data_IF_640036599469
#
_entry.id   IF_640036599469
#
_cell.length_a   1.000
_cell.length_b   1.000
_cell.length_c   1.000
_cell.angle_alpha   90.00
_cell.angle_beta   90.00
_cell.angle_gamma   90.00
#
_symmetry.space_group_name_H-M   'P 1'
#
loop_
_entity.id
_entity.type
_entity.pdbx_description
1 polymer ?
#
# COMPACT_ATOMS: atom_id res chain seq x y z
N UNK A 1 25.89 9.77 2.45
CA UNK A 1 24.77 9.62 2.01
C UNK A 1 24.99 11.30 0.72
N UNK A 2 24.93 10.72 -0.30
CA UNK A 2 24.68 12.13 -1.09
C UNK A 2 23.52 13.07 -1.00
N UNK A 3 23.51 14.67 -0.94
CA UNK A 3 22.23 15.36 -1.11
C UNK A 3 21.43 14.65 -1.88
N UNK A 4 20.28 14.67 -1.66
CA UNK A 4 19.14 13.95 -2.59
C UNK A 4 18.99 15.34 -4.11
N UNK A 5 18.99 14.60 -5.35
CA UNK A 5 18.92 16.05 -6.43
C UNK A 5 17.60 16.51 -6.21
N UNK A 6 17.90 17.95 -6.48
CA UNK A 6 16.50 18.26 -7.19
C UNK A 6 15.31 17.78 -8.16
N UNK A 7 14.53 17.33 -7.83
CA UNK A 7 13.41 17.07 -8.59
C UNK A 7 12.77 17.99 -10.04
N UNK A 8 12.45 18.55 -10.74
CA UNK A 8 12.09 19.13 -11.67
C UNK A 8 10.25 19.23 -11.00
N UNK A 9 9.64 20.15 -11.24
CA UNK A 9 8.16 20.35 -10.58
C UNK A 9 6.99 19.91 -12.08
N UNK A 10 7.45 19.84 -13.27
CA UNK A 10 6.61 18.82 -14.19
C UNK A 10 6.83 17.32 -13.67
N UNK A 11 7.97 16.82 -13.36
CA UNK A 11 8.01 15.57 -12.63
C UNK A 11 7.11 15.21 -11.82
N UNK A 12 7.08 16.21 -10.71
CA UNK A 12 6.46 16.10 -9.61
C UNK A 12 5.07 16.05 -9.89
N UNK A 13 4.36 17.16 -10.81
CA UNK A 13 3.44 17.36 -11.21
C UNK A 13 2.83 15.87 -11.65
N UNK A 14 3.81 14.99 -12.59
CA UNK A 14 2.74 14.03 -13.53
C UNK A 14 3.30 12.97 -12.39
N UNK A 15 3.54 12.54 -11.52
CA UNK A 15 3.64 11.90 -10.54
C UNK A 15 2.27 11.62 -10.22
N UNK A 16 2.05 13.25 -9.22
CA UNK A 16 0.84 13.09 -8.72
C UNK A 16 -0.39 13.29 -9.37
N UNK A 17 -0.34 13.45 -10.72
CA UNK A 17 -1.57 12.95 -11.44
C UNK A 17 -1.83 11.64 -11.35
N UNK A 18 -0.47 10.76 -11.91
CA UNK A 18 -0.65 9.54 -11.45
C UNK A 18 -1.08 8.98 -10.85
N UNK A 19 -0.68 9.10 -9.56
CA UNK A 19 -0.85 8.30 -8.09
C UNK A 19 -2.14 9.10 -7.85
N UNK A 20 -3.13 10.20 -8.38
CA UNK A 20 -4.22 10.53 -8.28
C UNK A 20 -5.18 9.78 -8.68
N UNK A 21 -5.25 9.66 -10.19
CA UNK A 21 -5.59 9.17 -10.84
C UNK A 21 -5.76 7.51 -9.95
N UNK A 22 -4.46 6.47 -9.84
CA UNK A 22 -4.80 5.36 -8.98
C UNK A 22 -5.64 5.33 -8.08
N UNK A 23 -5.45 6.34 -7.44
CA UNK A 23 -6.11 6.54 -5.54
C UNK A 23 -7.56 6.22 -6.26
N UNK A 24 -7.95 7.05 -7.30
CA UNK A 24 -9.73 7.14 -7.70
C UNK A 24 -9.89 5.80 -8.21
N UNK A 25 -9.14 5.26 -9.04
CA UNK A 25 -9.39 4.07 -9.23
C UNK A 25 -10.05 3.09 -7.70
N UNK A 26 -8.97 3.22 -7.10
CA UNK A 26 -9.06 2.06 -5.82
C UNK A 26 -9.77 2.17 -4.84
N UNK A 27 -10.45 3.65 -4.89
CA UNK A 27 -11.79 4.22 -4.31
C UNK A 27 -13.05 3.78 -4.86
N UNK A 28 -12.66 3.91 -5.99
CA UNK A 28 -13.75 3.33 -7.30
C UNK A 28 -14.49 2.06 -7.14
N UNK A 29 -12.91 1.14 -6.86
CA UNK A 29 -13.09 -0.26 -6.41
C UNK A 29 -13.42 -0.65 -5.49
N UNK A 30 -13.10 -0.34 -4.04
CA UNK A 30 -13.84 -0.69 -2.64
C UNK A 30 -15.30 -0.30 -2.44
N UNK A 31 -15.67 1.15 -3.76
CA UNK A 31 -17.35 1.40 -3.21
C UNK A 31 -17.87 0.62 -4.01
N UNK A 32 -17.45 -0.01 -5.50
CA UNK A 32 -17.88 -1.20 -6.07
C UNK A 32 -18.29 -2.44 -5.55
N UNK A 33 -17.43 -2.71 -4.95
CA UNK A 33 -16.89 -4.22 -3.81
C UNK A 33 -16.84 -4.09 -2.66
N UNK A 34 -17.56 -3.55 -1.49
CA UNK A 34 -17.07 -3.03 -0.35
C UNK A 34 -16.42 -4.49 0.53
N UNK A 35 -16.72 -5.08 0.14
CA UNK A 35 -16.15 -6.78 0.99
C UNK A 35 -14.97 -7.25 0.34
N UNK A 36 -14.52 -6.88 -0.63
CA UNK A 36 -12.53 -6.53 -1.64
C UNK A 36 -12.07 -7.27 -0.44
N UNK A 37 -10.70 -7.85 -0.45
CA UNK A 37 -9.74 -8.01 0.04
C UNK A 37 -8.60 -7.01 -0.06
N UNK A 38 -8.14 -6.71 0.92
CA UNK A 38 -6.93 -5.86 1.11
C UNK A 38 -5.83 -5.94 -0.41
N UNK A 39 -5.23 -7.20 -0.30
CA UNK A 39 -4.71 -8.16 -1.60
C UNK A 39 -5.07 -7.19 -2.84
N UNK A 40 -6.73 -7.15 -3.19
CA UNK A 40 -6.94 -6.80 -4.37
C UNK A 40 -7.29 -5.22 -4.40
N UNK A 41 -7.22 -4.62 -3.01
CA UNK A 41 -7.16 -3.17 -3.33
C UNK A 41 -5.41 -3.06 -3.91
N UNK A 42 -4.23 -3.73 -2.98
CA UNK A 42 -3.21 -3.52 -3.28
C UNK A 42 -2.75 -4.06 -5.17
N UNK A 43 -2.89 -5.09 -5.16
CA UNK A 43 -3.10 -5.52 -6.85
C UNK A 43 -4.31 -4.27 -7.78
N UNK A 44 -4.94 -3.69 -7.36
CA UNK A 44 -6.16 -2.64 -8.38
C UNK A 44 -5.21 -1.42 -8.17
N UNK A 45 -4.51 -1.49 -7.18
CA UNK A 45 -3.71 0.36 -7.02
C UNK A 45 -2.13 0.33 -7.95
N UNK A 46 -1.87 -1.14 -8.26
CA UNK A 46 -0.58 -1.71 -8.98
C UNK A 46 -1.23 -1.61 -10.27
N UNK A 47 -2.36 -2.47 -10.71
CA UNK A 47 -2.92 -2.77 -11.87
C UNK A 47 -3.25 -0.77 -12.38
N UNK A 48 -3.83 0.04 -11.55
CA UNK A 48 -4.08 1.18 -11.85
C UNK A 48 -2.60 2.45 -12.33
N UNK A 49 -1.68 2.00 -12.56
CA UNK A 49 -0.13 2.31 -12.03
C UNK A 49 -0.03 2.00 -13.67
N UNK A 50 -0.30 0.71 -13.80
CA UNK A 50 0.82 0.08 -15.66
C UNK A 50 0.70 1.08 -16.62
N UNK A 51 -0.85 1.48 -17.06
CA UNK A 51 -1.16 2.68 -17.91
C UNK A 51 0.08 3.59 -18.37
N UNK A 52 1.09 3.82 -17.22
CA UNK A 52 1.79 5.47 -16.88
C UNK A 52 3.40 4.36 -17.13
N UNK A 53 3.48 3.39 -17.21
CA UNK A 53 4.85 2.39 -17.24
C UNK A 53 5.88 2.84 -18.29
N UNK A 54 5.30 3.70 -19.71
CA UNK A 54 5.95 3.69 -20.95
C UNK A 54 6.71 4.96 -20.39
N UNK A 55 7.91 5.09 -21.20
CA UNK A 55 9.03 6.44 -20.83
C UNK A 55 8.41 7.53 -21.44
N UNK A 56 8.47 8.43 -20.81
CA UNK A 56 7.64 9.83 -21.02
C UNK A 56 8.87 10.95 -20.74
N UNK A 57 8.79 11.57 -21.94
CA UNK A 57 9.64 13.62 -21.43
C UNK A 57 8.77 14.04 -21.56
N UNK A 58 9.20 15.05 -20.60
CA UNK A 58 8.37 16.26 -19.82
C UNK A 58 9.23 17.84 -20.34
N UNK A 59 8.14 18.23 -20.09
CA UNK A 59 8.92 19.97 -20.80
C UNK A 59 9.99 20.25 -19.82
N UNK A 60 10.65 20.14 -18.60
CA UNK A 60 12.07 19.70 -18.04
C UNK A 60 12.92 19.30 -19.35
N UNK A 61 12.94 18.13 -19.72
CA UNK A 61 13.74 17.54 -20.85
C UNK A 61 13.94 16.07 -19.63
N UNK A 62 13.40 16.27 -18.86
CA UNK A 62 13.17 15.01 -17.94
C UNK A 62 12.48 13.99 -18.29
N UNK A 63 13.00 12.72 -18.10
CA UNK A 63 12.38 11.24 -18.71
C UNK A 63 11.60 10.52 -17.43
N UNK A 64 11.19 10.13 -17.63
CA UNK A 64 10.27 9.27 -16.14
C UNK A 64 9.72 8.30 -16.73
N UNK A 65 10.04 7.18 -15.96
CA UNK A 65 9.60 5.39 -16.29
C UNK A 65 8.98 4.80 -15.06
N UNK A 66 7.80 4.25 -15.58
CA UNK A 66 7.46 3.37 -14.22
C UNK A 66 7.15 2.02 -14.26
N UNK A 67 8.11 1.15 -13.70
CA UNK A 67 8.07 -0.06 -13.92
C UNK A 67 7.26 -0.40 -12.92
N UNK A 68 6.35 -1.21 -13.04
CA UNK A 68 5.41 -2.35 -12.21
C UNK A 68 5.71 -3.76 -12.12
N UNK A 69 5.68 -4.24 -10.93
CA UNK A 69 6.20 -5.84 -10.55
C UNK A 69 4.64 -6.34 -9.87
N UNK A 70 4.28 -6.81 -10.11
CA UNK A 70 3.05 -7.71 -9.65
C UNK A 70 3.34 -9.16 -9.47
N UNK A 71 3.93 -9.68 -7.71
CA UNK A 71 4.13 -10.96 -7.81
C UNK A 71 3.06 -11.86 -7.42
N UNK A 72 2.34 -11.39 -7.06
CA UNK A 72 0.75 -11.97 -6.38
C UNK A 72 0.56 -12.00 -5.22
N UNK A 73 -0.38 -12.31 -3.89
CA UNK A 73 -0.42 -11.99 -2.86
C UNK A 73 -0.26 -13.48 -2.27
N UNK A 74 0.67 -14.68 -3.24
CA UNK A 74 0.69 -15.77 -3.34
C UNK A 74 1.00 -15.95 -2.03
N UNK A 75 0.48 -16.36 -0.67
CA UNK A 75 0.98 -17.31 0.41
C UNK A 75 2.34 -18.22 0.49
N UNK A 76 2.72 -17.99 0.01
CA UNK A 76 3.94 -19.19 -0.08
C UNK A 76 3.58 -19.89 1.58
N UNK A 77 2.82 -21.11 1.21
CA UNK A 77 2.72 -21.92 3.12
C UNK A 77 4.25 -22.76 2.74
N UNK A 78 5.19 -22.78 2.23
CA UNK A 78 6.45 -23.37 2.06
C UNK A 78 7.78 -22.19 2.67
N UNK A 79 8.33 -22.82 4.20
CA UNK A 79 9.51 -22.17 4.22
C UNK A 79 10.76 -22.73 2.66
N UNK A 80 11.07 -21.40 2.17
CA UNK A 80 12.42 -21.69 1.30
C UNK A 80 12.65 -23.07 1.69
N UNK A 81 12.69 -23.86 0.37
CA UNK A 81 13.30 -25.20 -0.23
C UNK A 81 14.76 -25.61 0.69
N UNK A 82 15.48 -24.00 0.93
CA UNK A 82 16.83 -24.14 1.57
C UNK A 82 16.71 -23.79 2.99
N UNK A 83 15.95 -23.81 3.80
CA UNK A 83 15.76 -23.40 4.92
C UNK A 83 15.50 -24.12 6.47
N UNK A 84 16.48 -25.60 5.63
CA UNK A 84 16.57 -26.70 6.98
C UNK A 84 17.11 -26.39 8.33
N UNK A 85 18.31 -25.54 8.04
CA UNK A 85 19.45 -25.64 9.11
C UNK A 85 19.46 -24.88 9.78
N UNK A 86 18.54 -23.64 10.31
CA UNK A 86 18.21 -22.61 10.90
C UNK A 86 17.75 -21.98 12.24
N UNK A 87 17.39 -22.65 13.37
CA UNK A 87 16.30 -22.74 14.26
C UNK A 87 15.34 -21.65 14.64
N UNK A 88 16.12 -20.32 13.89
CA UNK A 88 15.59 -18.87 14.47
C UNK A 88 15.06 -18.00 13.11
N UNK A 89 14.90 -18.13 12.25
CA UNK A 89 14.57 -17.31 11.12
C UNK A 89 13.24 -17.50 11.09
N UNK A 90 12.06 -16.61 11.75
CA UNK A 90 10.61 -16.22 11.89
C UNK A 90 10.37 -15.97 10.67
N UNK A 91 9.13 -16.07 9.84
CA UNK A 91 8.23 -14.93 9.25
C UNK A 91 7.91 -13.61 9.69
N UNK A 92 8.41 -12.59 8.44
CA UNK A 92 7.76 -10.98 8.86
C UNK A 92 7.11 -10.54 8.00
N UNK A 93 6.20 -10.04 7.86
CA UNK A 93 5.70 -9.04 7.07
C UNK A 93 5.35 -7.60 7.26
N UNK A 94 6.30 -6.70 6.80
CA UNK A 94 6.70 -5.74 7.01
C UNK A 94 5.72 -4.04 6.09
N UNK A 95 5.74 -4.81 4.93
CA UNK A 95 5.22 -4.05 3.82
C UNK A 95 4.42 -5.01 2.52
N UNK A 96 3.55 -4.17 2.09
CA UNK A 96 2.69 -4.81 0.68
C UNK A 96 2.82 -4.37 -0.45
N UNK A 97 3.38 -3.40 -0.22
CA UNK A 97 3.81 -2.20 -1.68
C UNK A 97 5.68 -1.95 -1.36
N UNK A 98 6.00 -1.92 -2.25
CA UNK A 98 7.55 -0.85 -2.14
C UNK A 98 7.64 -0.03 -2.99
N UNK A 99 8.05 1.00 -2.73
CA UNK A 99 8.28 1.75 -3.96
C UNK A 99 9.61 2.50 -4.19
N UNK A 100 10.44 1.82 -5.37
CA UNK A 100 12.00 2.11 -5.62
C UNK A 100 11.62 3.66 -6.30
N UNK A 101 12.71 4.65 -6.08
CA UNK A 101 12.79 5.54 -6.64
C UNK A 101 14.45 5.41 -7.16
N UNK A 102 14.83 5.87 -9.00
CA UNK A 102 15.94 5.85 -9.04
C UNK A 102 16.11 6.92 -10.34
N UNK A 103 16.90 7.76 -9.58
CA UNK A 103 17.45 9.26 -10.34
C UNK A 103 18.70 9.14 -10.93
N UNK A 104 18.56 9.35 -12.35
CA UNK A 104 19.71 9.14 -13.24
C UNK A 104 20.47 10.35 -13.71
N UNK A 105 21.63 10.86 -14.26
CA UNK A 105 22.01 12.05 -14.94
C UNK A 105 23.05 11.42 -16.07
N UNK A 106 22.20 11.33 -17.25
CA UNK A 106 22.79 10.45 -18.55
C UNK A 106 22.93 9.36 -17.98
N UNK A 107 24.17 8.60 -18.26
CA UNK A 107 24.03 6.93 -17.78
C UNK A 107 24.23 6.50 -16.42
N UNK A 108 24.53 7.87 -15.68
CA UNK A 108 25.09 7.56 -13.96
C UNK A 108 23.63 7.37 -13.12
N UNK A 109 23.62 6.52 -12.49
CA UNK A 109 22.51 6.58 -11.37
C UNK A 109 22.99 7.74 -10.22
N UNK A 110 22.41 8.59 -10.04
CA UNK A 110 23.08 9.57 -9.24
C UNK A 110 22.26 9.57 -7.44
N UNK A 111 21.40 8.94 -7.50
CA UNK A 111 20.36 9.07 -5.97
C UNK A 111 19.72 7.29 -6.23
N UNK A 112 19.58 6.86 -5.25
CA UNK A 112 17.93 5.90 -5.26
C UNK A 112 17.79 5.96 -3.36
N UNK A 113 16.32 5.48 -3.68
CA UNK A 113 15.90 5.52 -2.55
C UNK A 113 14.51 4.43 -2.38
N UNK A 114 13.94 4.50 -1.40
CA UNK A 114 13.10 3.15 -1.19
C UNK A 114 11.87 3.40 0.03
N UNK A 115 10.43 3.70 -0.75
CA UNK A 115 9.43 3.75 0.64
C UNK A 115 8.84 2.43 0.62
N UNK A 116 8.14 1.79 1.45
CA UNK A 116 7.34 1.18 1.84
C UNK A 116 6.29 0.88 2.03
N UNK A 117 5.08 1.23 1.76
CA UNK A 117 3.64 0.72 2.63
C UNK A 117 3.08 -0.96 2.85
N UNK A 118 2.94 -0.78 4.29
CA UNK A 118 2.05 -1.43 4.56
C UNK A 118 0.25 -1.10 4.62
N UNK A 119 -0.23 -1.66 3.43
CA UNK A 119 -1.85 -1.52 3.48
C UNK A 119 -2.84 -1.69 4.28
N UNK A 120 -3.62 -1.22 4.74
CA UNK A 120 -4.79 -1.78 5.55
C UNK A 120 -6.25 -1.21 4.80
N UNK A 121 -7.18 -2.28 5.10
CA UNK A 121 -8.08 -1.49 4.62
C UNK A 121 -9.64 -0.93 5.95
N UNK A 122 -10.13 -0.25 5.50
CA UNK A 122 -11.32 -0.12 6.33
C UNK A 122 -12.20 -0.96 6.04
N UNK A 123 -13.34 -1.57 7.73
CA UNK A 123 -14.13 -2.42 7.20
C UNK A 123 -15.47 -1.43 7.53
N UNK A 124 -16.37 -2.01 7.00
CA UNK A 124 -18.29 -1.05 6.86
C UNK A 124 -18.20 -2.01 8.26
N UNK A 125 -19.30 -1.32 8.97
CA UNK A 125 -19.77 -1.44 10.28
C UNK A 125 -20.18 -2.95 10.26
N UNK A 126 -20.79 -3.71 9.46
CA UNK A 126 -21.36 -5.24 9.63
C UNK A 126 -19.67 -6.06 9.50
N UNK A 127 -18.71 -5.12 9.16
CA UNK A 127 -17.55 -6.22 9.41
C UNK A 127 -17.38 -7.24 8.61
N UNK A 128 -18.02 -7.20 7.26
CA UNK A 128 -18.29 -8.27 5.91
C UNK A 128 -17.27 -8.38 5.08
N UNK A 129 -16.63 -8.34 5.32
CA UNK A 129 -15.04 -8.33 4.79
C UNK A 129 -14.60 -9.67 4.02
N UNK A 130 -14.93 -9.97 3.12
CA UNK A 130 -14.51 -11.43 2.52
C UNK A 130 -12.42 -11.25 2.77
N UNK A 131 -12.41 -11.95 4.29
CA UNK A 131 -10.41 -11.85 4.29
C UNK A 131 -10.48 -13.89 4.00
N UNK A 132 -8.69 -13.23 4.11
CA UNK A 132 -8.29 -14.83 3.78
C UNK A 132 -8.59 -16.34 4.91
N UNK A 133 -9.30 -16.84 5.19
CA UNK A 133 -9.61 -17.89 5.65
C UNK A 133 -8.66 -19.10 4.80
N UNK A 134 -8.03 -19.74 5.98
CA UNK A 134 -6.88 -20.61 5.66
C UNK A 134 -7.86 -21.97 4.75
N UNK A 135 -9.20 -22.23 5.39
CA UNK A 135 -10.36 -23.27 4.89
C UNK A 135 -10.46 -22.61 2.88
N UNK A 136 -11.10 -21.50 3.13
CA UNK A 136 -11.06 -20.86 1.45
C UNK A 136 -9.49 -21.01 0.61
N UNK A 137 -8.55 -21.00 1.54
CA UNK A 137 -7.82 -20.76 0.52
C UNK A 137 -7.11 -22.32 0.37
N UNK A 138 -7.17 -23.29 0.96
CA UNK A 138 -6.86 -24.84 1.12
C UNK A 138 -7.84 -25.20 -0.04
N UNK A 139 -9.55 -24.60 -0.14
CA UNK A 139 -9.64 -25.06 -1.77
C UNK A 139 -9.74 -24.58 -2.57
N UNK A 140 -9.36 -23.51 -2.19
CA UNK A 140 -8.64 -22.72 -3.73
C UNK A 140 -9.76 -22.74 -4.66
N UNK A 141 -10.01 -22.48 -6.33
CA UNK A 141 -10.72 -22.17 -7.00
C UNK A 141 -11.81 -23.79 -6.78
N UNK A 142 -11.83 -24.63 -5.97
CA UNK A 142 -12.93 -25.25 -6.37
C UNK A 142 -14.38 -24.96 -4.75
N UNK A 143 -13.85 -23.81 -4.60
CA UNK A 143 -14.85 -22.70 -3.86
C UNK A 143 -15.63 -22.43 -4.36
N UNK A 144 -15.63 -21.96 -5.57
CA UNK A 144 -16.30 -21.48 -6.72
C UNK A 144 -17.20 -22.21 -7.09
N UNK A 145 -17.30 -23.40 -7.12
CA UNK A 145 -17.92 -25.19 -7.74
C UNK A 145 -19.12 -25.30 -7.15
N UNK A 146 -19.22 -25.10 -5.39
CA UNK A 146 -19.23 -25.08 -4.31
C UNK A 146 -20.30 -23.61 -4.05
N UNK A 147 -21.51 -23.94 -4.68
CA UNK A 147 -22.45 -22.52 -4.04
C UNK A 147 -23.74 -22.70 -3.45
N UNK A 148 -23.86 -24.08 -3.15
CA UNK A 148 -25.02 -24.17 -1.97
C UNK A 148 -25.06 -23.64 -0.84
N UNK A 149 -26.42 -22.84 -0.52
CA UNK A 149 -26.84 -22.08 0.62
C UNK A 149 -27.84 -21.30 0.37
N UNK A 150 -28.41 -20.65 1.33
CA UNK A 150 -29.11 -19.41 1.57
C UNK A 150 -27.64 -18.31 1.84
N UNK A 151 -26.95 -18.66 2.23
CA UNK A 151 -25.63 -17.47 2.23
C UNK A 151 -25.27 -17.19 1.20
N UNK A 152 -25.28 -17.13 -0.55
CA UNK A 152 -25.00 -17.03 -1.40
C UNK A 152 -25.90 -16.29 -1.91
N UNK A 153 -27.38 -16.02 -1.70
CA UNK A 153 -28.80 -15.10 -2.38
C UNK A 153 -28.76 -13.89 -1.15
N UNK A 154 -28.61 -14.06 0.38
CA UNK A 154 -27.83 -12.94 1.16
C UNK A 154 -27.01 -12.32 0.74
N UNK A 155 -25.73 -12.89 0.45
CA UNK A 155 -25.01 -11.84 -0.18
C UNK A 155 -25.33 -11.19 -1.71
N UNK A 156 -26.30 -11.39 -2.37
CA UNK A 156 -26.42 -10.40 -2.89
C UNK A 156 -27.48 -9.12 -2.99
N UNK A 157 -28.09 -9.33 -1.63
CA UNK A 157 -28.79 -8.27 -0.84
C UNK A 157 -28.14 -7.88 0.34
N UNK A 158 -27.23 -6.91 0.28
CA UNK A 158 -26.29 -6.25 1.37
C UNK A 158 -26.19 -4.86 1.30
N UNK A 159 -26.51 -4.44 2.64
CA UNK A 159 -25.85 -3.02 2.40
C UNK A 159 -24.40 -2.45 3.78
N UNK A 160 -23.72 -1.94 2.93
CA UNK A 160 -22.22 -1.64 3.57
C UNK A 160 -22.42 -0.23 4.15
N UNK A 161 -22.58 -0.22 5.68
CA UNK A 161 -21.98 0.99 6.06
C UNK A 161 -20.67 1.96 6.35
N UNK A 162 -20.07 2.64 5.97
CA UNK A 162 -18.99 3.50 6.23
C UNK A 162 -19.14 4.63 7.42
N UNK A 163 -18.68 4.52 8.21
CA UNK A 163 -18.69 6.36 9.06
C UNK A 163 -17.15 6.01 9.72
N UNK A 164 -17.01 7.15 11.02
CA UNK A 164 -16.39 7.19 11.46
C UNK A 164 -15.63 6.17 12.14
N UNK A 165 -16.47 5.57 12.87
CA UNK A 165 -16.51 5.10 13.93
C UNK A 165 -15.81 3.23 13.45
N UNK A 166 -15.67 2.98 11.94
CA UNK A 166 -15.68 2.15 11.47
C UNK A 166 -13.91 1.63 11.36
N UNK A 167 -13.64 0.43 11.61
CA UNK A 167 -12.30 0.27 12.22
C UNK A 167 -10.99 -0.31 10.73
N UNK A 168 -9.66 -0.22 11.09
CA UNK A 168 -8.97 -1.13 10.51
C UNK A 168 -8.50 -2.09 11.04
N UNK A 169 -9.71 -3.36 10.61
CA UNK A 169 -9.78 -4.97 11.73
C UNK A 169 -8.40 -5.46 11.88
N UNK A 170 -7.43 -5.22 10.50
CA UNK A 170 -6.22 -6.05 10.44
C UNK A 170 -5.10 -5.14 11.09
N UNK A 171 -5.27 -3.98 11.42
CA UNK A 171 -4.01 -3.34 11.95
C UNK A 171 -4.87 -3.08 13.83
N UNK A 172 -3.97 -4.21 14.57
CA UNK A 172 -4.22 -4.70 16.02
C UNK A 172 -3.24 -3.97 16.92
N UNK A 173 -3.44 -3.83 18.04
CA UNK A 173 -2.99 -3.43 19.31
C UNK A 173 -1.88 -4.56 19.39
N UNK A 174 -0.52 -4.63 20.16
CA UNK A 174 0.01 -5.72 20.59
C UNK A 174 0.65 -6.87 19.35
N UNK A 175 0.03 -6.56 18.06
CA UNK A 175 0.57 -7.60 16.98
C UNK A 175 1.95 -7.52 16.64
N UNK A 176 2.62 -8.79 16.44
CA UNK A 176 3.75 -8.61 15.87
C UNK A 176 4.44 -7.80 15.26
N UNK A 177 3.75 -7.31 13.85
CA UNK A 177 3.66 -6.80 12.86
C UNK A 177 4.15 -5.19 13.14
N UNK A 178 3.51 -4.53 14.21
CA UNK A 178 4.19 -3.35 14.60
C UNK A 178 5.65 -3.70 15.53
N UNK A 179 6.38 -4.65 16.29
CA UNK A 179 7.02 -4.38 16.54
C UNK A 179 8.20 -4.57 15.47
N UNK A 180 7.89 -5.64 14.35
CA UNK A 180 8.79 -5.88 13.28
C UNK A 180 8.72 -4.40 12.57
N UNK A 181 7.96 -3.83 12.09
CA UNK A 181 7.97 -2.37 11.18
C UNK A 181 8.83 -1.48 12.25
N UNK A 182 8.51 -1.35 13.25
CA UNK A 182 9.59 -0.55 14.48
C UNK A 182 11.18 -0.74 14.39
N UNK A 183 11.13 -1.96 14.50
CA UNK A 183 12.71 -2.46 14.53
C UNK A 183 13.15 -2.31 13.02
N UNK A 184 12.08 -2.80 11.56
CA UNK A 184 12.76 -1.80 10.54
C UNK A 184 12.92 -0.63 10.52
N UNK A 185 11.94 0.12 10.75
CA UNK A 185 12.45 1.80 10.47
C UNK A 185 13.51 1.83 11.82
N UNK A 186 13.83 1.23 13.07
CA UNK A 186 14.73 2.19 13.39
C UNK A 186 16.25 1.20 12.63
N UNK A 187 16.21 0.24 12.67
CA UNK A 187 17.36 -0.28 11.66
C UNK A 187 18.01 0.01 10.30
N UNK A 188 17.21 0.48 9.73
CA UNK A 188 17.32 1.00 8.38
C UNK A 188 16.83 2.03 8.04
N UNK A 189 15.88 2.81 8.77
CA UNK A 189 15.33 4.28 8.61
C UNK A 189 14.01 3.99 8.24
N UNK A 190 13.68 5.27 8.30
CA UNK A 190 12.09 5.22 8.05
C UNK A 190 11.63 5.41 7.20
N UNK A 191 11.13 4.39 6.62
CA UNK A 191 11.15 3.57 5.23
C UNK A 191 9.88 3.22 5.06
N UNK A 192 9.06 2.58 6.76
CA UNK A 192 7.38 2.17 6.13
C UNK A 192 6.68 2.95 6.96
N UNK A 193 5.60 2.95 5.88
CA UNK A 193 4.14 3.49 6.32
C UNK A 193 3.22 2.74 5.97
N UNK A 194 1.95 3.40 6.54
CA UNK A 194 0.29 2.59 6.45
C UNK A 194 -0.22 3.51 5.52
N UNK A 195 -0.54 2.44 4.28
CA UNK A 195 -1.75 3.03 3.49
C UNK A 195 -2.86 2.54 3.60
N UNK A 196 -3.42 3.63 4.26
CA UNK A 196 -5.19 3.08 4.58
C UNK A 196 -5.90 3.36 3.38
N UNK A 197 -6.85 2.17 2.80
CA UNK A 197 -7.71 2.12 1.89
C UNK A 197 -9.22 2.24 2.68
N UNK A 198 -9.88 4.10 2.63
CA UNK A 198 -10.93 4.40 2.61
C UNK A 198 -12.10 4.71 1.40
N UNK A 199 -13.49 4.67 1.83
CA UNK A 199 -14.21 4.84 0.96
C UNK A 199 -13.78 6.59 0.18
N UNK A 200 -14.15 7.11 -0.76
CA UNK A 200 -14.13 8.97 -0.97
C UNK A 200 -14.29 9.99 -0.05
N UNK A 201 -15.31 9.61 0.64
CA UNK A 201 -16.17 10.58 1.32
C UNK A 201 -16.66 9.30 2.57
N UNK A 202 -17.20 9.78 4.00
CA UNK A 202 -17.42 9.54 4.97
C UNK A 202 -18.35 10.74 5.55
N UNK A 203 -20.01 9.77 5.74
CA UNK A 203 -20.68 8.77 5.87
C UNK A 203 -20.69 8.10 4.58
N UNK A 204 -20.09 6.65 4.20
CA UNK A 204 -20.91 6.62 2.76
C UNK A 204 -21.70 4.97 3.00
N UNK A 205 -22.62 5.28 2.02
CA UNK A 205 -23.42 3.45 2.17
C UNK A 205 -23.45 2.90 0.89
N UNK A 206 -22.83 1.69 0.56
CA UNK A 206 -23.53 0.66 -0.22
C UNK A 206 -24.10 -0.25 0.06
N UNK A 207 -25.36 0.15 -1.17
CA UNK A 207 -26.03 -1.24 -1.22
C UNK A 207 -26.28 -2.07 -2.40
N UNK A 208 -26.54 -3.88 -2.31
CA UNK A 208 -26.52 -4.04 -3.10
C UNK A 208 -28.04 -4.96 -3.47
N UNK A 209 -28.43 -5.26 -4.66
CA UNK A 209 -27.49 -5.17 -5.71
C UNK A 209 -26.89 -3.16 -6.13
N UNK A 210 -25.95 -3.53 -7.57
CA UNK A 210 -26.13 -1.98 -7.97
C UNK A 210 -26.82 -1.96 -9.57
N UNK A 211 -27.39 -0.90 -9.29
CA UNK A 211 -28.06 -0.15 -10.38
C UNK A 211 -27.30 0.53 -11.39
N UNK A 212 -26.23 0.44 -11.05
CA UNK A 212 -25.27 1.20 -12.08
C UNK A 212 -24.00 1.32 -11.36
N UNK A 213 -22.53 1.20 -11.78
CA UNK A 213 -21.18 1.27 -11.14
C UNK A 213 -21.04 2.46 -10.55
N UNK A 214 -20.75 2.79 -9.82
CA UNK A 214 -20.45 3.69 -8.94
C UNK A 214 -19.21 4.41 -9.39
N UNK A 215 -18.85 5.74 -9.96
CA UNK A 215 -17.79 6.58 -10.51
C UNK A 215 -17.60 7.38 -9.62
N UNK A 216 -16.07 8.18 -9.12
CA UNK A 216 -15.57 8.56 -7.73
C UNK A 216 -15.17 9.56 -8.65
N UNK A 217 -15.39 10.77 -8.27
CA UNK A 217 -14.72 11.95 -8.92
C UNK A 217 -13.90 12.56 -7.74
N UNK A 218 -14.97 13.72 -7.06
CA UNK A 218 -14.22 13.88 -5.62
C UNK A 218 -13.81 12.85 -4.47
N UNK A 219 -12.77 13.01 -3.63
CA UNK A 219 -12.18 12.25 -2.80
C UNK A 219 -11.85 12.84 -1.31
N UNK A 220 -12.44 13.62 -0.86
CA UNK A 220 -12.26 14.34 0.52
C UNK A 220 -11.37 13.41 1.35
N UNK A 221 -11.85 12.23 1.38
CA UNK A 221 -11.24 11.08 2.33
C UNK A 221 -10.43 10.12 1.96
N UNK A 222 -10.99 9.58 0.48
CA UNK A 222 -9.86 8.55 -0.08
C UNK A 222 -8.91 7.96 0.78
N UNK A 223 -7.80 7.43 -0.69
CA UNK A 223 -7.03 6.28 0.67
C UNK A 223 -5.77 7.33 0.57
N UNK A 224 -5.18 7.19 2.21
CA UNK A 224 -4.84 7.75 3.03
C UNK A 224 -2.94 7.05 2.87
N UNK A 225 -2.22 7.94 3.53
CA UNK A 225 -0.66 7.35 3.83
C UNK A 225 0.13 7.97 5.15
N UNK A 226 0.16 7.43 6.20
CA UNK A 226 0.19 7.70 7.53
C UNK A 226 1.96 6.94 8.11
N UNK A 227 2.38 7.82 8.51
CA UNK A 227 3.63 7.39 8.90
C UNK A 227 3.32 6.41 10.29
N UNK A 228 4.45 5.40 10.16
CA UNK A 228 3.75 4.02 11.05
C UNK A 228 4.21 4.42 12.85
N UNK A 229 5.17 5.68 12.77
CA UNK A 229 5.35 5.70 14.41
C UNK A 229 4.15 6.23 15.03
N UNK A 230 3.23 7.20 14.36
CA UNK A 230 2.08 7.96 14.94
C UNK A 230 1.33 6.68 14.47
N UNK A 231 0.99 5.61 13.96
CA UNK A 231 -0.26 5.02 13.68
C UNK A 231 0.27 3.69 14.82
N UNK A 232 1.26 3.42 15.28
CA UNK A 232 1.77 3.08 16.55
C UNK A 232 1.58 3.16 17.78
N UNK A 233 1.88 5.20 17.83
CA UNK A 233 1.47 5.51 19.15
C UNK A 233 -0.36 5.59 19.72
N UNK A 234 -0.93 5.47 18.25
CA UNK A 234 -2.56 5.27 18.40
C UNK A 234 -2.68 3.89 19.05
N UNK A 235 -2.42 3.06 18.19
CA UNK A 235 -2.51 1.51 19.22
C UNK A 235 -2.00 1.42 20.44
N UNK A 236 -0.92 1.86 20.90
CA UNK A 236 -0.30 1.92 22.34
C UNK A 236 -1.43 2.37 23.42
N UNK A 237 -2.57 3.13 23.25
CA UNK A 237 -3.59 3.62 23.74
C UNK A 237 -4.83 2.51 23.76
N UNK A 238 -4.60 1.86 22.97
CA UNK A 238 -5.61 0.56 22.76
C UNK A 238 -4.91 -0.43 23.74
N UNK A 239 -6.42 -2.01 24.23
CA UNK A 239 -5.82 -2.63 24.63
C UNK A 239 -5.63 -4.00 23.52
N UNK A 240 -4.73 -4.70 24.26
CA UNK A 240 -3.93 -5.69 23.37
C UNK A 240 -5.28 -6.36 21.92
N UNK A 241 -4.90 -6.92 20.57
CA UNK A 241 -5.86 -6.89 20.15
C UNK A 241 -7.27 -6.21 19.58
N UNK A 242 -6.95 -4.88 19.97
CA UNK A 242 -7.98 -3.93 19.60
C UNK A 242 -7.58 -3.66 18.31
N UNK A 243 -8.47 -3.21 17.66
CA UNK A 243 -8.64 -2.12 16.24
C UNK A 243 -8.44 -0.81 16.34
N UNK A 244 -7.61 -0.25 15.81
CA UNK A 244 -8.64 1.96 15.65
C UNK A 244 -9.38 1.73 14.86
N UNK A 245 -10.35 2.64 15.12
CA UNK A 245 -11.15 3.36 14.71
C UNK A 245 -10.70 4.55 13.09
N UNK A 246 -10.85 5.03 12.11
CA UNK A 246 -11.04 5.95 11.49
C UNK A 246 -10.67 7.48 12.17
N UNK A 247 -11.52 7.35 13.08
CA UNK A 247 -11.55 8.76 13.66
C UNK A 247 -10.44 8.70 14.26
N UNK A 248 -9.97 7.75 15.02
CA UNK A 248 -8.81 7.21 16.09
C UNK A 248 -7.01 7.82 15.35
N UNK A 249 -7.57 7.26 14.31
CA UNK A 249 -6.03 7.61 13.15
C UNK A 249 -6.18 8.53 12.48
N UNK A 250 -7.55 9.19 12.39
CA UNK A 250 -7.07 10.83 11.73
C UNK A 250 -6.82 11.79 13.03
N UNK A 251 -6.69 11.31 14.26
CA UNK A 251 -6.60 12.59 15.12
C UNK A 251 -5.03 12.50 15.51
N UNK A 252 -4.95 10.65 15.90
CA UNK A 252 -3.22 10.45 15.89
C UNK A 252 -2.55 10.97 14.82
N UNK A 253 -3.08 11.19 13.69
CA UNK A 253 -1.96 11.31 12.44
C UNK A 253 -2.06 12.78 12.01
N UNK A 254 -2.79 13.88 12.43
CA UNK A 254 -3.25 14.63 11.84
C UNK A 254 -2.40 15.74 11.50
N UNK A 255 -2.15 16.18 10.38
CA UNK A 255 -1.09 17.05 9.73
C UNK A 255 0.24 16.02 9.33
N UNK A 256 -0.21 14.84 9.29
CA UNK A 256 0.52 13.26 8.72
C UNK A 256 -0.07 12.54 8.18
N UNK A 257 -1.12 12.60 7.70
CA UNK A 257 -2.17 12.18 7.13
C UNK A 257 -2.32 12.70 5.35
N UNK A 258 -1.58 12.07 4.71
CA UNK A 258 -1.28 12.47 3.28
C UNK A 258 -2.40 11.97 2.45
N UNK A 259 -2.92 12.57 1.23
CA UNK A 259 -3.93 12.04 0.38
C UNK A 259 -2.08 11.15 -0.66
N UNK A 260 -2.60 9.71 -0.95
CA UNK A 260 -1.73 8.79 -1.61
C UNK A 260 -0.79 9.78 -2.57
N UNK A 261 -1.04 10.29 -3.54
CA UNK A 261 -0.49 11.33 -4.60
C UNK A 261 0.54 12.02 -4.02
N UNK A 262 -0.02 12.98 -2.46
CA UNK A 262 0.50 13.46 -2.06
C UNK A 262 1.83 12.68 -1.37
N UNK A 263 1.68 11.83 -0.76
CA UNK A 263 2.78 11.14 0.11
C UNK A 263 3.97 10.68 -0.91
N UNK A 264 3.00 10.01 -2.35
CA UNK A 264 4.35 10.00 -3.47
C UNK A 264 4.84 10.78 -4.19
N UNK A 265 4.33 11.69 -4.48
CA UNK A 265 5.08 13.06 -5.42
C UNK A 265 5.77 14.05 -4.53
N UNK A 266 5.33 14.51 -3.27
CA UNK A 266 5.40 15.55 -2.27
C UNK A 266 6.54 14.88 -1.55
N UNK A 267 6.47 14.10 -1.30
CA UNK A 267 7.34 13.26 -0.14
C UNK A 267 7.97 12.40 0.05
N UNK A 268 7.87 11.09 -1.04
CA UNK A 268 8.79 10.20 -1.31
C UNK A 268 9.58 10.81 -2.39
N UNK A 269 9.08 11.48 -3.94
CA UNK A 269 9.82 11.75 -4.87
C UNK A 269 10.81 13.17 -4.60
N UNK A 270 10.25 13.91 -3.75
CA UNK A 270 11.11 14.97 -3.21
C UNK A 270 12.24 14.26 -2.04
N UNK A 271 12.02 13.46 -1.26
CA UNK A 271 12.76 13.19 -0.24
C UNK A 271 12.64 13.51 1.20
N UNK A 272 11.75 14.28 1.55
CA UNK A 272 11.08 14.32 3.11
C UNK A 272 10.72 12.92 3.40
N UNK A 273 10.50 11.88 3.02
CA UNK A 273 10.08 10.73 3.45
C UNK A 273 10.86 9.47 2.92
N UNK A 274 10.69 8.52 3.15
CA UNK A 274 11.86 7.15 2.78
C UNK A 274 13.05 7.44 3.05
N UNK A 275 13.66 5.90 2.43
CA UNK A 275 15.15 6.29 3.19
C UNK A 275 16.22 5.71 2.02
N UNK A 276 17.17 6.70 1.71
CA UNK A 276 18.15 6.68 0.65
C UNK A 276 19.09 5.32 1.07
N UNK A 277 19.44 5.13 0.13
CA UNK A 277 19.75 4.00 0.21
C UNK A 277 21.32 3.89 -0.84
N UNK A 278 23.09 2.89 -0.64
CA UNK A 278 23.63 3.16 -1.68
C UNK A 278 24.20 1.70 -1.60
N UNK A 279 25.61 1.28 -2.48
CA UNK A 279 25.93 -0.16 -2.94
C UNK A 279 26.34 -0.63 -1.37
N UNK A 280 26.49 0.13 -0.32
CA UNK A 280 26.76 -0.53 1.59
C UNK A 280 25.86 -1.28 1.86
N UNK A 281 24.58 -0.59 1.96
CA UNK A 281 23.15 -0.96 1.90
C UNK A 281 22.36 -1.85 1.12
N UNK A 282 22.69 -2.19 0.07
CA UNK A 282 22.37 -2.61 -1.68
C UNK A 282 22.06 -4.17 -0.61
N UNK A 283 22.36 -4.67 -0.02
CA UNK A 283 22.23 -6.32 0.67
C UNK A 283 21.38 -6.21 1.58
N UNK A 284 20.86 -5.39 2.54
CA UNK A 284 20.04 -4.67 2.85
C UNK A 284 18.32 -4.68 2.26
N UNK A 285 18.68 -3.55 1.53
CA UNK A 285 17.23 -3.49 0.69
C UNK A 285 17.08 -4.40 -0.14
N UNK A 286 17.82 -5.60 -0.55
CA UNK A 286 17.64 -6.90 -1.26
C UNK A 286 17.36 -7.84 -0.22
N UNK A 287 18.08 -7.57 0.97
CA UNK A 287 17.26 -8.74 2.36
C UNK A 287 15.85 -8.41 2.05
N UNK A 288 15.00 -7.11 2.14
CA UNK A 288 13.75 -6.61 2.47
C UNK A 288 13.48 -7.12 0.74
N UNK A 289 13.93 -7.08 -0.11
CA UNK A 289 12.96 -7.66 -1.45
C UNK A 289 12.95 -8.80 -1.41
N UNK A 290 14.01 -9.87 -1.01
CA UNK A 290 14.03 -10.99 -1.22
C UNK A 290 13.78 -12.15 0.09
N UNK A 291 14.15 -11.80 1.20
CA UNK A 291 13.61 -12.57 2.56
C UNK A 291 12.46 -12.37 2.75
N UNK A 292 11.45 -13.51 1.93
CA UNK A 292 9.87 -13.79 2.16
C UNK A 292 9.78 -14.59 3.62
N UNK A 293 8.60 -14.33 4.14
CA UNK A 293 7.62 -15.10 4.80
C UNK A 293 6.11 -15.18 4.06
N UNK A 294 5.56 -13.80 3.52
CA UNK A 294 5.04 -13.42 2.97
C UNK A 294 5.41 -12.69 2.09
N UNK A 295 4.64 -12.40 0.61
CA UNK A 295 5.53 -11.77 -0.73
C UNK A 295 4.37 -10.21 -0.39
N UNK A 296 5.73 -9.10 -0.51
CA UNK A 296 5.30 -7.93 -0.62
C UNK A 296 4.38 -8.29 -2.05
N UNK A 297 3.36 -7.63 -2.17
CA UNK A 297 2.60 -8.00 -2.96
C UNK A 297 2.66 -7.35 -4.56
N UNK A 298 3.78 -6.63 -4.35
CA UNK A 298 3.58 -5.61 -5.60
C UNK A 298 4.96 -4.92 -5.24
N UNK A 299 5.94 -4.73 -6.19
CA UNK A 299 6.58 -2.94 -6.10
C UNK A 299 6.76 -1.95 -7.63
N UNK A 300 7.13 -1.48 -7.09
CA UNK A 300 7.01 -0.15 -8.54
C UNK A 300 8.74 0.31 -8.33
N UNK A 301 9.10 0.36 -9.31
CA UNK A 301 10.33 0.94 -9.27
C UNK A 301 10.25 2.55 -10.39
N UNK A 302 10.27 3.91 -10.11
CA UNK A 302 10.19 5.11 -10.80
C UNK A 302 11.73 5.37 -11.44
N UNK A 303 11.93 5.08 -12.57
CA UNK A 303 13.23 5.81 -13.23
C UNK A 303 13.23 6.98 -13.51
N UNK A 304 13.99 8.53 -13.58
CA UNK A 304 13.79 9.36 -13.72
C UNK A 304 15.64 10.24 -14.55
N UNK A 305 15.50 10.56 -15.50
CA UNK A 305 16.77 10.50 -16.11
C UNK A 305 16.57 12.02 -16.18
N UNK A 306 17.27 13.07 -15.22
CA UNK A 306 17.43 14.07 -15.10
C UNK A 306 18.11 14.90 -16.72
N UNK A 307 17.47 16.36 -16.98
CA UNK A 307 18.50 16.87 -18.29
C UNK A 307 19.84 17.26 -17.70
N UNK A 308 20.65 17.04 -18.52
CA UNK A 308 22.25 17.89 -18.53
C UNK A 308 21.85 18.83 -17.83
N UNK A 309 22.81 19.56 -17.11
CA UNK A 309 23.24 20.52 -16.57
C UNK A 309 23.83 21.61 -17.28
N UNK A 310 23.37 22.77 -17.70
CA UNK A 310 23.85 23.66 -18.72
C UNK A 310 24.41 24.32 -18.22
#
# INVERSE_FOLDING_TARGET
MNTWPTIPDDVVAWFRSVFEDANRRVCERLVNLPNIRETSLDDGLIEALIPDSAPTLLPSGAIVRMDTHNIGGLRRLGAPHWDWDIPQRRRWETADIAILVFVYRGDALIAKKIGLLQSKRLFPINQDVEDEDEIGFLHGMNAFIRRDGQQAAAALHRTYNFDETCIFAALQAGHRQVELIDTLNRDFGKAVFYLLYAPPHLPCTVTYPLSQRIRVGDMPVGNRVVDAENAHQALAGLNNGQSPTFSLLQDACTGRDWPLETWAADLLLTCQVGQQFDDSNDDRVRYFLERRSGPIGAALAASITLPERV
#
